data_IF_101807661371
#
_entry.id   IF_101807661371
#
_cell.length_a   1.000
_cell.length_b   1.000
_cell.length_c   1.000
_cell.angle_alpha   90.00
_cell.angle_beta   90.00
_cell.angle_gamma   90.00
#
_symmetry.space_group_name_H-M   'P 1'
#
loop_
_entity.id
_entity.type
_entity.pdbx_description
1 polymer ?
#
# COMPACT_ATOMS: atom_id res chain seq x y z
N UNK A 1 -8.53 -21.21 1.51
CA UNK A 1 -9.76 -20.45 0.66
C UNK A 1 -9.43 -20.02 -0.63
N UNK A 2 -10.25 -20.28 -2.16
CA UNK A 2 -9.18 -19.64 -2.95
C UNK A 2 -9.68 -18.12 -2.77
N UNK A 3 -8.59 -17.16 -3.23
CA UNK A 3 -8.52 -15.79 -2.63
C UNK A 3 -9.10 -15.14 -4.06
N UNK A 4 -8.77 -15.80 -5.33
CA UNK A 4 -9.07 -14.53 -6.50
C UNK A 4 -10.39 -15.57 -7.17
N UNK A 5 -11.64 -15.02 -6.70
CA UNK A 5 -13.01 -15.76 -6.74
C UNK A 5 -13.57 -14.72 -8.08
N UNK A 6 -14.10 -15.13 -8.73
CA UNK A 6 -14.68 -14.52 -9.89
C UNK A 6 -16.64 -15.08 -9.41
N UNK A 7 -17.50 -14.72 -8.86
CA UNK A 7 -18.71 -15.18 -9.63
C UNK A 7 -19.55 -15.06 -10.58
N UNK A 8 -19.44 -15.99 -11.37
CA UNK A 8 -20.13 -15.66 -12.74
C UNK A 8 -21.61 -16.07 -12.99
N UNK A 9 -22.31 -17.55 -11.40
CA UNK A 9 -23.11 -17.79 -10.86
C UNK A 9 -22.80 -17.62 -9.90
N UNK A 10 -24.14 -17.43 -8.77
CA UNK A 10 -23.86 -16.46 -7.30
C UNK A 10 -23.38 -17.64 -6.40
N UNK A 11 -22.83 -16.90 -5.50
CA UNK A 11 -21.47 -17.69 -4.76
C UNK A 11 -22.51 -19.28 -4.00
N UNK A 12 -21.78 -19.84 -3.96
CA UNK A 12 -22.72 -21.23 -3.80
C UNK A 12 -22.92 -21.60 -2.27
N UNK A 13 -22.35 -21.06 -1.61
CA UNK A 13 -22.51 -20.86 0.23
C UNK A 13 -23.02 -20.06 1.16
N UNK A 14 -22.98 -18.93 0.03
CA UNK A 14 -24.15 -17.18 0.50
C UNK A 14 -25.44 -17.06 0.44
N UNK A 15 -25.95 -16.58 1.09
CA UNK A 15 -27.45 -16.31 1.01
C UNK A 15 -27.74 -15.41 0.11
N UNK A 16 -28.11 -15.89 -1.05
CA UNK A 16 -28.22 -14.96 -2.69
C UNK A 16 -28.95 -13.89 -2.69
N UNK A 17 -29.54 -13.32 -1.44
CA UNK A 17 -29.64 -12.22 -1.55
C UNK A 17 -28.82 -11.10 -1.62
N UNK A 18 -27.94 -11.06 -0.01
CA UNK A 18 -26.87 -10.65 0.46
C UNK A 18 -25.59 -11.00 -0.76
N UNK A 19 -25.29 -11.95 -1.25
CA UNK A 19 -24.38 -11.87 -2.44
C UNK A 19 -25.00 -11.00 -3.74
N UNK A 20 -26.36 -10.57 -3.85
CA UNK A 20 -26.41 -9.46 -4.78
C UNK A 20 -26.62 -8.47 -4.84
N UNK A 21 -27.01 -7.94 -3.31
CA UNK A 21 -26.91 -6.89 -3.05
C UNK A 21 -25.09 -6.71 -2.48
N UNK A 22 -24.38 -6.91 -2.37
CA UNK A 22 -22.90 -7.27 -2.51
C UNK A 22 -22.51 -7.37 -3.98
N UNK A 23 -22.72 -7.62 -4.79
CA UNK A 23 -22.09 -7.79 -5.98
C UNK A 23 -23.01 -6.50 -6.64
N UNK A 24 -23.53 -5.54 -6.13
CA UNK A 24 -24.88 -4.53 -7.25
C UNK A 24 -23.58 -3.65 -6.35
N UNK A 25 -23.37 -3.60 -4.47
CA UNK A 25 -22.82 -2.59 -4.23
C UNK A 25 -20.87 -2.38 -4.54
N UNK A 26 -20.20 -3.56 -5.31
CA UNK A 26 -19.39 -3.51 -5.51
C UNK A 26 -19.06 -3.29 -7.34
N UNK A 27 -19.91 -3.41 -7.98
CA UNK A 27 -20.45 -2.88 -9.39
C UNK A 27 -20.42 -1.03 -9.12
N UNK A 28 -21.27 -1.06 -8.41
CA UNK A 28 -21.54 0.95 -8.34
C UNK A 28 -20.58 1.11 -7.94
N UNK A 29 -19.53 0.83 -6.63
CA UNK A 29 -18.09 1.08 -6.58
C UNK A 29 -17.25 1.11 -7.48
N UNK A 30 -17.12 0.06 -8.27
CA UNK A 30 -15.81 0.02 -9.88
C UNK A 30 -16.66 1.14 -10.40
N UNK A 31 -17.79 1.59 -10.61
CA UNK A 31 -18.39 1.98 -11.89
C UNK A 31 -17.81 3.92 -11.26
N UNK A 32 -18.71 4.08 -10.24
CA UNK A 32 -17.84 5.74 -9.16
C UNK A 32 -16.52 5.91 -9.71
N UNK A 33 -15.24 4.97 -8.97
CA UNK A 33 -14.49 5.45 -9.05
C UNK A 33 -13.37 4.99 -10.79
N UNK A 34 -13.96 4.32 -11.59
CA UNK A 34 -14.34 4.16 -12.75
C UNK A 34 -13.92 6.14 -13.69
N UNK A 35 -15.23 6.39 -13.12
CA UNK A 35 -15.36 8.02 -13.52
C UNK A 35 -14.56 8.97 -13.06
N UNK A 36 -13.87 8.44 -11.49
CA UNK A 36 -13.00 9.52 -11.06
C UNK A 36 -11.58 9.39 -11.97
N UNK A 37 -11.44 8.05 -11.98
CA UNK A 37 -10.12 7.85 -12.79
C UNK A 37 -10.08 8.86 -14.24
N UNK A 38 -11.19 8.56 -14.86
CA UNK A 38 -11.65 9.07 -16.16
C UNK A 38 -11.40 10.33 -16.17
N UNK A 39 -11.71 10.79 -15.34
CA UNK A 39 -11.73 12.81 -14.94
C UNK A 39 -10.87 13.14 -14.70
N UNK A 40 -9.53 12.54 -13.80
CA UNK A 40 -8.24 12.74 -13.65
C UNK A 40 -7.21 12.47 -14.74
N UNK A 41 -7.58 12.18 -15.51
CA UNK A 41 -6.93 11.56 -16.65
C UNK A 41 -7.14 12.52 -18.11
N UNK A 42 -8.23 12.98 -18.04
CA UNK A 42 -8.58 14.19 -18.90
C UNK A 42 -8.47 15.17 -18.69
N UNK A 43 -8.36 15.83 -17.43
CA UNK A 43 -8.11 16.78 -16.55
C UNK A 43 -9.51 17.76 -16.29
N UNK A 44 -10.68 16.57 -16.24
CA UNK A 44 -11.74 17.18 -16.39
C UNK A 44 -12.72 17.68 -15.09
N UNK A 45 -11.74 18.30 -14.79
CA UNK A 45 -12.35 18.84 -12.84
C UNK A 45 -11.28 20.50 -12.84
N UNK A 46 -11.64 20.93 -12.02
CA UNK A 46 -11.24 22.41 -11.71
C UNK A 46 -10.53 22.31 -10.14
N UNK A 47 -9.47 22.92 -9.98
CA UNK A 47 -8.97 22.67 -8.64
C UNK A 47 -8.87 24.10 -7.38
N UNK A 48 -9.68 23.74 -6.65
CA UNK A 48 -10.24 24.71 -5.65
C UNK A 48 -9.28 25.20 -4.47
N UNK A 49 -8.74 26.46 -4.33
CA UNK A 49 -7.91 26.35 -2.71
C UNK A 49 -8.99 26.66 -1.88
N UNK A 50 -8.54 25.84 -0.94
CA UNK A 50 -9.43 25.98 0.69
C UNK A 50 -8.68 26.57 1.54
N UNK A 51 -8.54 27.73 2.05
CA UNK A 51 -8.11 28.45 2.51
C UNK A 51 -8.84 28.17 4.44
N UNK A 52 -7.50 27.84 5.19
CA UNK A 52 -8.02 27.55 7.01
C UNK A 52 -9.26 29.08 6.98
N UNK A 53 -9.78 27.84 8.30
CA UNK A 53 -11.63 28.48 8.35
C UNK A 53 -12.34 28.25 7.41
N UNK A 54 -12.06 27.92 5.70
CA UNK A 54 -13.44 27.55 4.76
C UNK A 54 -14.05 26.49 5.59
N UNK A 55 -15.32 26.40 5.40
CA UNK A 55 -15.94 25.42 6.06
C UNK A 55 -16.21 23.98 4.98
N UNK A 56 -15.64 24.24 3.77
CA UNK A 56 -15.29 23.08 2.71
C UNK A 56 -14.26 22.42 3.22
N UNK A 57 -13.02 23.32 3.91
CA UNK A 57 -12.34 22.72 4.52
C UNK A 57 -11.77 21.82 5.48
N UNK A 58 -11.73 20.48 5.36
CA UNK A 58 -11.82 19.62 6.73
C UNK A 58 -10.83 19.38 7.65
N UNK A 59 -9.59 20.17 7.27
CA UNK A 59 -8.35 20.49 7.82
C UNK A 59 -8.11 21.17 9.11
N UNK A 60 -8.47 20.79 10.16
CA UNK A 60 -8.31 21.34 11.47
C UNK A 60 -7.01 22.56 11.46
N UNK A 61 -6.01 22.78 10.80
CA UNK A 61 -4.49 23.09 11.14
C UNK A 61 -4.88 24.30 10.37
N UNK A 62 -3.74 25.33 10.44
CA UNK A 62 -4.15 26.36 9.76
C UNK A 62 -3.03 26.82 7.87
N UNK A 63 -3.67 25.29 7.63
CA UNK A 63 -2.38 24.74 6.29
C UNK A 63 -3.87 25.20 5.46
N UNK A 64 -3.49 25.80 3.82
CA UNK A 64 -4.17 25.60 2.77
C UNK A 64 -4.22 23.97 2.24
N UNK A 65 -5.48 23.62 1.54
CA UNK A 65 -5.55 22.38 0.97
C UNK A 65 -6.56 22.89 -0.27
N UNK A 66 -6.52 21.78 -0.80
CA UNK A 66 -7.09 21.78 -2.52
C UNK A 66 -8.11 20.96 -2.29
N UNK A 67 -8.96 21.51 -3.20
CA UNK A 67 -10.53 20.34 -3.96
C UNK A 67 -10.25 20.52 -5.11
N UNK A 68 -11.08 19.20 -5.63
CA UNK A 68 -11.32 18.94 -7.13
C UNK A 68 -12.35 18.97 -7.17
N UNK A 69 -13.32 20.01 -7.96
CA UNK A 69 -14.70 20.04 -8.31
C UNK A 69 -14.70 19.50 -9.92
N UNK A 70 -15.95 18.61 -10.28
CA UNK A 70 -15.72 18.23 -11.27
C UNK A 70 -17.09 18.37 -12.04
N UNK A 71 -17.06 19.81 -12.21
CA UNK A 71 -18.21 20.54 -12.83
C UNK A 71 -17.81 20.03 -14.25
N UNK A 72 -16.99 19.63 -14.82
CA UNK A 72 -16.20 19.75 -16.46
C UNK A 72 -16.82 18.37 -16.88
N UNK A 73 -16.85 17.46 -15.71
CA UNK A 73 -16.93 15.98 -16.18
C UNK A 73 -18.61 15.85 -16.14
N UNK A 74 -19.09 15.94 -17.39
CA UNK A 74 -20.43 15.44 -17.38
C UNK A 74 -21.29 13.74 -17.86
N UNK A 75 -20.27 13.10 -17.67
CA UNK A 75 -20.41 11.30 -17.96
C UNK A 75 -21.32 10.73 -16.95
N UNK A 76 -20.52 11.58 -15.26
CA UNK A 76 -21.12 10.76 -14.41
C UNK A 76 -21.45 11.93 -13.12
N UNK A 77 -21.96 11.80 -12.57
CA UNK A 77 -22.13 13.18 -10.94
C UNK A 77 -21.33 12.67 -10.27
N UNK A 78 -19.93 13.29 -10.36
CA UNK A 78 -18.93 12.98 -9.34
C UNK A 78 -19.25 13.68 -8.15
N UNK A 79 -18.93 13.62 -6.96
CA UNK A 79 -18.71 14.91 -5.90
C UNK A 79 -17.15 15.22 -5.65
N UNK A 80 -17.47 16.64 -4.87
CA UNK A 80 -15.78 17.66 -4.81
C UNK A 80 -15.38 16.13 -3.98
N UNK A 81 -14.17 16.39 -4.46
CA UNK A 81 -12.66 15.92 -3.47
C UNK A 81 -11.89 17.11 -2.73
N UNK A 82 -11.89 17.32 -1.61
CA UNK A 82 -11.16 18.15 -1.09
C UNK A 82 -10.53 17.74 0.66
N UNK A 83 -9.54 19.04 0.67
CA UNK A 83 -8.89 18.74 2.16
C UNK A 83 -7.58 17.92 1.68
N UNK A 84 -7.17 17.81 0.20
CA UNK A 84 -5.57 17.20 -0.48
C UNK A 84 -4.72 18.29 -0.02
N UNK A 85 -3.42 17.76 -0.31
CA UNK A 85 -2.05 18.79 -0.04
C UNK A 85 -1.50 18.47 -1.95
N UNK A 86 -1.82 19.11 -2.48
CA UNK A 86 -1.64 19.62 -3.93
C UNK A 86 -0.08 20.17 -4.22
N UNK A 87 0.18 20.06 -5.30
CA UNK A 87 2.09 20.85 -5.04
C UNK A 87 2.20 20.91 -6.55
N UNK A 88 1.45 21.32 -7.05
CA UNK A 88 2.40 21.85 -8.72
C UNK A 88 3.25 22.75 -8.66
N UNK A 89 4.22 22.58 -9.52
CA UNK A 89 4.84 23.57 -9.94
C UNK A 89 4.37 25.09 -10.91
N UNK A 90 4.25 25.79 -11.29
CA UNK A 90 4.17 26.97 -12.03
C UNK A 90 3.29 26.31 -13.35
N UNK A 91 4.02 25.52 -14.21
CA UNK A 91 4.20 25.08 -14.87
C UNK A 91 2.80 23.63 -15.26
N UNK A 92 2.39 23.02 -13.77
CA UNK A 92 1.79 22.16 -13.53
C UNK A 92 2.44 21.01 -13.58
N UNK A 93 3.92 20.59 -13.56
CA UNK A 93 4.98 19.37 -13.07
C UNK A 93 4.91 19.25 -11.35
N UNK A 94 5.37 18.01 -11.78
CA UNK A 94 5.47 17.68 -9.72
C UNK A 94 7.10 17.61 -9.93
N UNK A 95 7.25 17.86 -8.19
CA UNK A 95 8.86 17.72 -8.30
C UNK A 95 9.38 16.29 -7.94
N UNK A 96 9.94 15.68 -8.77
CA UNK A 96 10.27 14.16 -9.40
C UNK A 96 10.50 13.58 -7.65
N UNK A 97 11.09 14.38 -6.53
CA UNK A 97 11.61 13.61 -5.35
C UNK A 97 10.12 13.77 -4.72
N UNK A 98 8.91 14.20 -5.06
CA UNK A 98 7.88 14.06 -4.64
C UNK A 98 6.99 13.01 -5.29
N UNK A 99 7.40 12.44 -7.00
CA UNK A 99 6.52 11.44 -7.26
C UNK A 99 7.32 10.10 -7.13
N UNK A 100 8.47 10.19 -6.54
CA UNK A 100 9.09 8.75 -5.68
C UNK A 100 8.84 8.52 -4.52
N UNK A 101 8.20 9.43 -3.63
CA UNK A 101 7.36 9.49 -2.06
C UNK A 101 5.97 9.18 -2.53
N UNK A 102 5.55 9.66 -3.59
CA UNK A 102 3.92 8.89 -4.33
C UNK A 102 4.14 7.64 -4.89
N UNK A 103 5.29 7.09 -5.49
CA UNK A 103 5.29 5.83 -5.85
C UNK A 103 5.12 5.17 -4.83
N UNK A 104 5.77 4.90 -3.26
CA UNK A 104 6.33 4.25 -1.97
C UNK A 104 5.00 4.28 -1.63
N UNK A 105 4.47 5.33 -1.15
CA UNK A 105 3.15 5.50 -0.36
C UNK A 105 2.04 4.95 -1.39
N UNK A 106 2.43 4.87 -2.37
CA UNK A 106 1.13 3.66 -3.11
C UNK A 106 1.49 2.72 -3.32
N UNK A 107 2.65 1.95 -3.59
CA UNK A 107 2.99 0.79 -3.46
C UNK A 107 3.57 -0.09 -1.96
N UNK A 108 4.02 0.45 -1.12
CA UNK A 108 3.55 0.27 -0.03
C UNK A 108 2.28 -0.54 0.50
N UNK A 109 1.23 0.36 0.18
CA UNK A 109 -0.57 0.18 0.22
C UNK A 109 -0.94 -1.36 -0.49
N UNK A 110 -0.90 -2.37 0.51
CA UNK A 110 -1.30 -3.84 -0.30
C UNK A 110 -2.85 -3.76 -0.92
N UNK A 111 -3.60 -2.76 -0.47
CA UNK A 111 -4.82 -2.34 -1.38
C UNK A 111 -4.76 -2.11 -2.32
N UNK A 112 -3.97 -1.12 -2.42
CA UNK A 112 -3.58 -0.49 -4.20
C UNK A 112 -2.66 -1.54 -4.65
N UNK A 113 -1.73 -2.55 -4.28
CA UNK A 113 -1.88 -3.48 -5.07
C UNK A 113 -2.74 -4.25 -5.61
N UNK A 114 -3.72 -4.53 -4.53
CA UNK A 114 -4.08 -6.11 -4.93
C UNK A 114 -5.36 -4.91 -5.74
N UNK A 115 -6.25 -3.76 -5.63
CA UNK A 115 -7.33 -3.28 -5.98
C UNK A 115 -6.74 -2.28 -7.34
N UNK A 116 -5.16 -2.30 -7.77
CA UNK A 116 -4.68 -1.72 -8.67
C UNK A 116 -5.28 0.10 -8.99
N UNK A 117 -5.29 0.57 -9.86
CA UNK A 117 -5.53 1.91 -10.11
C UNK A 117 -6.85 2.40 -9.77
N UNK A 118 -8.16 1.37 -10.37
CA UNK A 118 -9.04 1.74 -9.41
C UNK A 118 -9.27 2.21 -7.68
N UNK A 119 -8.37 1.13 -7.20
CA UNK A 119 -8.68 1.73 -5.67
C UNK A 119 -7.41 3.13 -5.69
N UNK A 120 -6.37 2.91 -6.30
CA UNK A 120 -5.18 4.27 -6.17
C UNK A 120 -5.86 5.48 -5.61
N UNK A 121 -6.57 6.35 -6.24
CA UNK A 121 -7.72 7.61 -6.44
C UNK A 121 -7.73 8.02 -5.10
N UNK A 122 -8.09 6.27 -3.82
CA UNK A 122 -8.48 6.89 -2.78
C UNK A 122 -7.39 6.75 -1.68
N UNK A 123 -6.34 7.10 -2.31
CA UNK A 123 -4.96 7.74 -2.12
C UNK A 123 -4.94 8.98 -2.78
N UNK A 124 -5.79 9.88 -2.40
CA UNK A 124 -6.17 11.20 -3.18
C UNK A 124 -4.81 12.05 -3.32
N UNK A 125 -4.06 12.59 -2.12
CA UNK A 125 -2.61 13.08 -2.75
C UNK A 125 -1.59 12.60 -3.02
N UNK A 126 -1.25 11.42 -3.37
CA UNK A 126 -0.42 10.59 -4.36
C UNK A 126 -0.76 10.70 -5.63
N UNK A 127 -1.94 10.18 -5.57
CA UNK A 127 -2.51 9.75 -7.02
C UNK A 127 -3.25 11.24 -7.64
N UNK A 128 -3.63 11.87 -7.16
CA UNK A 128 -3.70 13.57 -8.18
C UNK A 128 -2.66 14.16 -8.08
N UNK A 129 -1.52 14.67 -7.45
CA UNK A 129 -0.69 14.69 -7.84
C UNK A 129 0.09 14.40 -8.90
N UNK A 130 0.45 13.30 -9.16
CA UNK A 130 0.92 12.11 -10.14
C UNK A 130 -0.35 12.22 -11.44
N UNK A 131 -1.63 12.25 -11.06
CA UNK A 131 -2.91 12.77 -12.42
C UNK A 131 -2.41 14.41 -12.83
N UNK A 132 -1.29 15.11 -11.96
CA UNK A 132 -1.37 17.03 -12.14
C UNK A 132 0.06 16.43 -13.06
N UNK A 133 0.94 15.88 -12.79
CA UNK A 133 2.08 15.79 -13.78
C UNK A 133 1.97 14.75 -15.11
N UNK A 134 0.97 14.24 -15.12
CA UNK A 134 0.46 13.60 -16.20
C UNK A 134 -0.20 14.14 -17.11
N UNK A 135 -0.78 15.20 -17.27
CA UNK A 135 -1.82 16.35 -17.74
C UNK A 135 -0.61 17.48 -17.95
N UNK A 136 0.16 17.61 -16.86
CA UNK A 136 1.67 18.39 -17.16
C UNK A 136 2.32 18.62 -19.20
N UNK A 137 2.83 19.58 -18.93
CA UNK A 137 4.00 19.26 -20.13
C UNK A 137 5.09 17.84 -19.90
N UNK A 138 5.26 17.33 -18.62
CA UNK A 138 5.55 16.45 -18.49
C UNK A 138 5.23 15.09 -19.08
N UNK A 139 3.78 14.58 -19.03
CA UNK A 139 3.67 13.70 -19.64
C UNK A 139 3.30 12.50 -19.39
N UNK A 140 3.74 12.30 -17.90
CA UNK A 140 3.90 10.99 -16.79
C UNK A 140 3.40 11.26 -15.60
N UNK A 141 2.93 10.11 -14.57
CA UNK A 141 2.70 9.85 -13.78
C UNK A 141 3.71 9.37 -12.99
N UNK A 142 5.31 9.21 -13.71
CA UNK A 142 6.38 8.79 -12.91
C UNK A 142 6.51 6.93 -12.55
N UNK A 143 5.32 6.45 -13.44
CA UNK A 143 5.09 5.22 -13.31
C UNK A 143 4.96 5.14 -14.68
N UNK A 144 6.07 4.35 -15.63
CA UNK A 144 5.83 4.21 -17.06
C UNK A 144 4.67 3.20 -17.56
N UNK A 145 4.59 2.15 -16.80
CA UNK A 145 3.16 1.18 -16.67
C UNK A 145 1.94 1.94 -16.80
N UNK A 146 1.90 2.98 -15.63
CA UNK A 146 0.53 3.68 -15.65
C UNK A 146 0.16 4.51 -16.92
N UNK A 147 1.76 5.27 -17.60
CA UNK A 147 1.44 5.97 -18.27
C UNK A 147 1.06 5.34 -19.69
N UNK A 148 1.82 4.74 -20.18
CA UNK A 148 1.25 3.68 -20.75
C UNK A 148 -0.02 3.03 -21.03
N UNK A 149 -0.17 2.44 -19.46
CA UNK A 149 -1.84 2.14 -19.54
C UNK A 149 -2.68 3.21 -19.76
N UNK A 150 -2.55 4.73 -19.19
CA UNK A 150 -3.19 5.55 -18.97
C UNK A 150 -3.63 6.17 -20.81
N UNK A 151 -2.43 6.16 -21.56
CA UNK A 151 -2.21 6.70 -23.50
C UNK A 151 -3.16 5.77 -23.64
N UNK A 152 -2.67 4.06 -23.81
CA UNK A 152 -3.59 3.20 -24.45
C UNK A 152 -4.67 3.20 -24.14
N UNK A 153 -5.35 3.02 -23.07
CA UNK A 153 -6.65 3.12 -22.25
C UNK A 153 -7.94 4.31 -23.24
N UNK A 154 -6.95 5.72 -23.00
CA UNK A 154 -7.36 7.00 -23.64
C UNK A 154 -7.75 6.43 -25.37
N UNK A 155 -6.73 6.22 -25.61
CA UNK A 155 -6.57 5.80 -27.28
C UNK A 155 -7.95 5.07 -27.78
N UNK A 156 -8.17 3.85 -26.70
CA UNK A 156 -9.32 2.81 -27.03
C UNK A 156 -10.83 3.48 -26.42
N UNK A 157 -11.03 4.64 -25.93
CA UNK A 157 -11.87 5.10 -25.86
C UNK A 157 -12.60 4.49 -24.34
N UNK A 158 -11.46 4.25 -23.41
CA UNK A 158 -11.49 4.17 -21.90
C UNK A 158 -12.45 3.07 -22.00
N UNK A 159 -12.34 1.64 -22.34
CA UNK A 159 -13.24 0.50 -22.38
C UNK A 159 -12.91 0.15 -20.72
N UNK A 160 -13.71 -0.44 -19.99
CA UNK A 160 -13.36 -0.86 -18.36
C UNK A 160 -12.90 -1.84 -18.55
N UNK A 161 -12.72 -2.57 -19.48
CA UNK A 161 -11.78 -4.20 -19.84
C UNK A 161 -10.45 -4.43 -19.52
N UNK A 162 -10.06 -2.99 -19.75
CA UNK A 162 -8.48 -2.60 -19.51
C UNK A 162 -8.11 -2.54 -18.17
N UNK A 163 -9.31 -2.19 -16.99
CA UNK A 163 -8.60 -2.19 -15.77
C UNK A 163 -8.73 -2.83 -14.85
N UNK A 164 -8.15 -2.99 -14.22
CA UNK A 164 -8.29 -4.75 -13.06
C UNK A 164 -9.66 -3.99 -12.53
N UNK A 165 -10.24 -5.19 -12.15
CA UNK A 165 -11.38 -5.30 -10.98
C UNK A 165 -11.17 -4.96 -9.57
N UNK A 166 -11.50 -3.68 -9.09
CA UNK A 166 -10.63 -3.48 -7.66
C UNK A 166 -10.73 -4.58 -6.68
N UNK A 167 -12.31 -5.17 -6.75
CA UNK A 167 -12.77 -6.44 -5.82
C UNK A 167 -12.27 -7.67 -5.76
N UNK A 168 -11.58 -7.75 -7.25
CA UNK A 168 -11.24 -9.32 -7.65
C UNK A 168 -10.39 -9.97 -6.73
N UNK A 169 -9.48 -9.08 -6.27
CA UNK A 169 -8.59 -9.27 -5.58
C UNK A 169 -8.76 -9.63 -4.01
N UNK A 170 -9.75 -9.10 -3.80
CA UNK A 170 -10.05 -8.83 -2.46
C UNK A 170 -10.58 -10.51 -2.10
N UNK A 171 -10.46 -10.53 0.09
CA UNK A 171 -10.73 -11.48 0.25
C UNK A 171 -12.57 -11.98 0.12
N UNK A 172 -13.55 -11.23 -0.26
CA UNK A 172 -14.56 -11.20 -0.62
C UNK A 172 -14.62 -11.84 -2.17
N UNK A 173 -13.63 -11.96 -3.33
CA UNK A 173 -13.59 -11.66 -4.24
C UNK A 173 -14.60 -11.06 -4.71
N UNK A 174 -14.47 -11.09 -6.64
CA UNK A 174 -15.66 -9.87 -7.36
C UNK A 174 -16.97 -10.99 -7.11
N UNK A 175 -17.98 -10.21 -6.93
CA UNK A 175 -19.59 -10.64 -6.66
C UNK A 175 -20.34 -10.29 -7.84
N UNK A 176 -19.85 -9.25 -8.71
CA UNK A 176 -20.48 -8.99 -9.95
C UNK A 176 -20.85 -9.63 -10.79
N UNK A 177 -21.47 -10.59 -11.56
CA UNK A 177 -21.10 -11.74 -12.65
C UNK A 177 -21.26 -10.89 -13.87
N UNK A 178 -21.59 -9.51 -13.81
CA UNK A 178 -21.45 -9.18 -15.06
C UNK A 178 -20.70 -7.92 -15.14
N UNK A 179 -19.49 -7.71 -13.86
CA UNK A 179 -18.10 -7.29 -13.92
C UNK A 179 -17.99 -6.87 -15.45
N UNK A 180 -17.32 -5.76 -15.79
CA UNK A 180 -16.86 -5.36 -16.99
C UNK A 180 -15.37 -4.82 -16.92
N UNK A 181 -15.27 -5.74 -15.77
CA UNK A 181 -13.40 -5.07 -15.66
C UNK A 181 -12.78 -6.32 -15.67
N UNK A 182 -11.58 -6.28 -15.63
CA UNK A 182 -10.21 -7.61 -15.83
C UNK A 182 -10.31 -8.18 -14.71
N UNK A 183 -10.61 -9.51 -14.87
CA UNK A 183 -9.90 -10.16 -13.85
C UNK A 183 -8.87 -11.47 -13.86
N UNK A 184 -8.06 -10.79 -13.43
CA UNK A 184 -6.34 -11.71 -14.14
C UNK A 184 -5.96 -12.35 -12.95
N UNK A 185 -6.04 -13.82 -12.61
CA UNK A 185 -5.81 -14.74 -11.35
C UNK A 185 -4.33 -14.93 -11.26
N UNK A 186 -3.67 -14.97 -12.71
CA UNK A 186 -2.47 -14.98 -12.65
C UNK A 186 -1.90 -14.07 -12.37
N UNK A 187 -1.75 -12.34 -12.52
CA UNK A 187 -0.86 -11.19 -11.98
C UNK A 187 -1.64 -11.08 -10.67
N UNK A 188 -2.88 -10.81 -10.39
CA UNK A 188 -3.51 -11.23 -9.12
C UNK A 188 -2.22 -11.99 -7.77
N UNK A 189 -1.94 -13.37 -7.98
CA UNK A 189 -1.62 -14.20 -7.36
C UNK A 189 0.17 -14.02 -7.30
N UNK A 190 0.55 -13.34 -8.26
CA UNK A 190 1.86 -12.94 -8.66
C UNK A 190 2.12 -11.84 -7.68
N UNK A 191 1.06 -10.80 -7.55
CA UNK A 191 1.13 -9.65 -6.65
C UNK A 191 1.16 -9.94 -5.29
N UNK A 192 0.37 -11.02 -4.98
CA UNK A 192 0.15 -11.22 -3.77
C UNK A 192 1.63 -12.31 -3.41
N UNK A 193 2.09 -12.55 -4.07
CA UNK A 193 3.64 -13.43 -3.55
C UNK A 193 4.36 -12.66 -3.20
N UNK A 194 4.56 -11.86 -4.36
CA UNK A 194 5.26 -10.43 -4.43
C UNK A 194 5.46 -9.81 -2.82
N UNK A 195 3.93 -9.46 -2.19
CA UNK A 195 3.67 -8.79 -0.80
C UNK A 195 4.18 -9.41 0.04
N UNK A 196 3.72 -11.60 0.34
CA UNK A 196 4.68 -11.89 1.24
C UNK A 196 5.98 -12.27 1.03
N UNK A 197 6.73 -12.18 0.11
CA UNK A 197 8.07 -11.99 -0.16
C UNK A 197 8.71 -10.77 0.53
N UNK A 198 7.90 -9.77 0.16
CA UNK A 198 8.25 -8.46 0.87
C UNK A 198 8.07 -8.36 2.45
N UNK A 199 7.08 -8.87 3.02
CA UNK A 199 6.70 -9.12 4.46
C UNK A 199 8.09 -10.41 5.30
N UNK A 200 8.13 -11.03 4.57
CA UNK A 200 9.67 -12.07 5.13
C UNK A 200 10.54 -11.19 5.05
N UNK A 201 10.97 -10.35 4.00
CA UNK A 201 12.62 -9.49 4.04
C UNK A 201 11.73 -8.48 5.11
N UNK A 202 11.07 -7.49 5.10
CA UNK A 202 10.81 -6.80 6.52
C UNK A 202 10.83 -7.58 7.91
N UNK A 203 10.59 -8.95 8.32
CA UNK A 203 11.12 -9.45 9.27
C UNK A 203 12.04 -10.58 8.95
N UNK A 204 13.26 -10.30 8.37
CA UNK A 204 14.37 -10.81 8.47
C UNK A 204 14.37 -12.51 8.38
N UNK A 205 13.49 -12.75 7.42
CA UNK A 205 12.94 -14.40 7.29
C UNK A 205 13.04 -14.71 5.40
N UNK A 206 13.03 -13.97 4.67
CA UNK A 206 14.06 -14.45 3.71
C UNK A 206 13.85 -15.90 3.31
N UNK A 207 13.44 -16.64 2.20
CA UNK A 207 13.58 -18.20 2.46
C UNK A 207 14.79 -18.23 1.37
N UNK A 208 15.23 -19.17 1.10
CA UNK A 208 15.98 -19.25 0.14
C UNK A 208 15.82 -19.16 -1.67
N UNK A 209 14.08 -19.97 -1.51
CA UNK A 209 13.58 -19.79 -2.83
C UNK A 209 13.27 -18.07 -2.81
N UNK A 210 13.11 -17.09 -2.17
CA UNK A 210 12.74 -16.11 -2.50
C UNK A 210 14.14 -15.41 -2.76
N UNK A 211 15.12 -15.58 -2.28
CA UNK A 211 16.61 -15.22 -2.97
C UNK A 211 17.14 -15.56 -4.18
N UNK A 212 16.37 -16.98 -4.45
CA UNK A 212 16.71 -17.11 -5.91
C UNK A 212 16.22 -16.39 -6.97
N UNK A 213 14.24 -16.60 -6.56
CA UNK A 213 13.59 -15.58 -7.13
C UNK A 213 13.75 -14.03 -7.39
N UNK A 214 14.31 -13.73 -6.61
CA UNK A 214 14.53 -12.21 -7.08
C UNK A 214 15.30 -11.56 -7.00
N UNK A 215 16.33 -12.10 -6.59
CA UNK A 215 18.38 -11.84 -6.76
C UNK A 215 18.54 -10.89 -8.14
N UNK A 216 18.07 -11.94 -8.80
CA UNK A 216 18.81 -11.09 -9.96
C UNK A 216 17.35 -10.31 -11.13
N UNK A 217 16.45 -10.98 -11.00
CA UNK A 217 15.23 -10.36 -11.79
C UNK A 217 15.22 -8.93 -11.68
N UNK A 218 14.94 -8.42 -13.38
CA UNK A 218 15.07 -6.94 -13.20
C UNK A 218 13.48 -6.76 -12.96
N UNK A 219 13.57 -5.85 -12.31
CA UNK A 219 12.12 -5.26 -11.26
C UNK A 219 11.26 -5.01 -11.96
N UNK A 220 11.46 -3.96 -12.75
CA UNK A 220 10.29 -3.44 -13.56
C UNK A 220 9.56 -4.73 -14.62
N UNK A 221 10.67 -5.28 -15.02
CA UNK A 221 9.77 -6.88 -15.79
C UNK A 221 9.40 -7.80 -15.11
N UNK A 222 9.55 -8.54 -14.05
CA UNK A 222 8.90 -8.53 -13.13
C UNK A 222 7.87 -8.27 -12.06
N UNK A 223 7.60 -6.95 -12.21
CA UNK A 223 6.74 -5.87 -11.33
C UNK A 223 6.20 -5.00 -12.50
N UNK A 224 5.82 -4.66 -13.31
CA UNK A 224 5.95 -3.82 -14.15
C UNK A 224 4.66 -3.16 -13.45
N UNK A 225 3.53 -3.61 -13.07
CA UNK A 225 2.50 -2.65 -12.21
C UNK A 225 2.46 -1.20 -11.53
N UNK A 226 3.84 -1.79 -10.89
CA UNK A 226 4.71 -0.98 -9.61
C UNK A 226 6.21 -0.17 -9.97
N UNK A 227 6.45 -0.56 -11.52
CA UNK A 227 7.65 -0.38 -12.20
C UNK A 227 8.73 -0.33 -11.27
N UNK A 228 8.57 -1.85 -10.54
CA UNK A 228 9.73 -2.91 -10.45
C UNK A 228 9.83 -2.21 -8.70
N UNK A 229 8.68 -1.61 -7.80
CA UNK A 229 8.83 -1.02 -6.48
C UNK A 229 9.30 -1.95 -5.85
N UNK A 230 9.00 -3.07 -5.59
CA UNK A 230 8.23 -4.25 -4.16
C UNK A 230 9.59 -5.15 -4.78
N UNK A 231 10.03 -5.28 -5.64
CA UNK A 231 10.74 -6.22 -6.32
C UNK A 231 12.65 -5.65 -5.75
N UNK A 232 13.07 -4.34 -6.06
CA UNK A 232 13.19 -2.88 -5.47
C UNK A 232 13.87 -3.50 -3.99
N UNK A 233 12.69 -3.30 -3.24
CA UNK A 233 12.38 -3.25 -1.70
C UNK A 233 12.89 -4.72 -1.37
N UNK A 234 12.65 -6.02 -1.83
CA UNK A 234 13.30 -7.46 -1.69
C UNK A 234 14.64 -7.29 -1.73
N UNK A 235 15.18 -6.85 -2.78
CA UNK A 235 16.51 -7.01 -3.87
C UNK A 235 17.68 -6.22 -2.29
N UNK A 236 16.96 -5.08 -1.91
CA UNK A 236 17.30 -4.58 -0.69
C UNK A 236 18.04 -4.95 0.38
N UNK A 237 16.61 -5.58 0.91
CA UNK A 237 16.94 -6.67 1.92
C UNK A 237 18.01 -8.05 1.89
N UNK A 238 17.82 -8.27 0.47
CA UNK A 238 19.13 -9.52 0.25
C UNK A 238 20.17 -8.87 0.54
N UNK A 239 20.74 -8.03 -0.19
CA UNK A 239 21.94 -7.40 0.10
C UNK A 239 22.20 -6.60 1.40
N UNK A 240 21.29 -6.03 1.98
CA UNK A 240 21.31 -5.34 3.00
C UNK A 240 20.16 -5.93 4.37
N UNK A 241 20.60 -6.78 4.46
CA UNK A 241 19.57 -7.52 5.29
C UNK A 241 19.40 -6.84 6.88
N UNK A 242 18.58 -6.85 7.53
CA UNK A 242 18.41 -6.14 8.94
C UNK A 242 19.30 -6.73 9.95
N UNK A 243 20.45 -6.13 10.59
CA UNK A 243 21.02 -6.96 11.87
C UNK A 243 20.59 -6.93 12.64
N UNK A 244 20.68 -8.42 13.40
CA UNK A 244 19.93 -9.04 14.36
C UNK A 244 20.60 -8.03 15.78
N UNK A 245 19.38 -7.98 16.29
CA UNK A 245 19.22 -6.87 17.66
C UNK A 245 18.66 -7.58 18.67
N UNK A 246 19.13 -7.15 20.13
CA UNK A 246 18.40 -7.99 21.21
C UNK A 246 17.13 -6.55 21.65
N UNK A 247 16.03 -7.18 21.28
CA UNK A 247 14.48 -6.32 21.37
C UNK A 247 13.98 -5.85 22.99
N UNK A 248 14.82 -6.13 23.60
CA UNK A 248 15.11 -5.16 25.11
C UNK A 248 15.78 -4.11 24.70
N UNK A 249 15.20 -2.95 24.68
CA UNK A 249 15.57 -1.98 24.99
C UNK A 249 17.09 -1.50 25.78
N UNK A 250 16.33 -1.80 27.15
CA UNK A 250 17.46 -1.89 28.26
C UNK A 250 18.55 -3.04 28.33
N UNK A 251 18.96 -3.38 26.40
CA UNK A 251 20.12 -4.62 26.64
C UNK A 251 21.19 -3.62 25.75
N UNK A 252 22.24 -3.73 25.88
CA UNK A 252 23.19 -3.10 24.62
C UNK A 252 24.71 -4.27 24.39
N UNK A 253 24.06 -5.83 25.57
CA UNK A 253 25.28 -7.00 24.64
C UNK A 253 25.43 -7.02 23.58
N UNK A 254 24.54 -6.48 22.40
CA UNK A 254 24.95 -6.87 20.66
C UNK A 254 25.44 -5.37 20.44
N UNK A 255 25.51 -4.10 21.04
CA UNK A 255 25.26 -2.94 20.35
C UNK A 255 27.14 -3.13 21.19
N UNK A 256 28.07 -3.86 22.16
CA UNK A 256 28.94 -3.91 22.69
C UNK A 256 29.94 -5.09 22.08
N UNK A 257 29.25 -6.33 21.56
CA UNK A 257 29.35 -7.44 21.05
C UNK A 257 28.90 -7.34 20.03
N UNK A 258 29.20 -6.95 18.76
CA UNK A 258 28.43 -7.74 17.62
C UNK A 258 28.34 -8.94 17.13
N UNK A 259 29.23 -9.63 17.59
CA UNK A 259 29.58 -11.55 17.51
C UNK A 259 28.56 -11.86 17.63
N UNK A 260 28.14 -11.23 18.62
CA UNK A 260 26.92 -12.14 19.91
C UNK A 260 25.08 -11.66 19.23
N UNK A 261 24.98 -11.14 17.81
CA UNK A 261 24.31 -11.13 16.76
C UNK A 261 23.90 -12.16 16.27
N UNK A 262 24.75 -13.29 15.74
CA UNK A 262 24.02 -14.71 15.04
C UNK A 262 23.95 -15.57 16.48
N UNK A 263 24.14 -15.52 17.69
CA UNK A 263 23.57 -16.17 18.42
C UNK A 263 22.27 -15.87 18.95
N UNK A 264 21.68 -14.88 18.73
CA UNK A 264 20.39 -14.03 19.37
C UNK A 264 19.00 -14.96 18.78
N UNK A 265 18.40 -15.68 20.42
CA UNK A 265 17.39 -16.36 20.07
C UNK A 265 15.89 -15.67 19.33
N UNK A 266 15.15 -16.27 18.72
CA UNK A 266 13.97 -15.35 18.05
C UNK A 266 13.04 -15.94 19.21
N UNK A 267 12.31 -15.23 18.93
CA UNK A 267 10.65 -15.15 19.26
C UNK A 267 9.93 -16.51 19.49
N UNK A 268 9.59 -17.50 19.89
CA UNK A 268 9.35 -19.05 19.30
C UNK A 268 7.95 -19.02 18.81
N UNK A 269 7.26 -17.70 19.02
CA UNK A 269 5.95 -17.65 18.07
C UNK A 269 6.02 -16.38 17.11
N UNK A 270 6.76 -15.38 17.48
CA UNK A 270 6.38 -14.53 15.87
C UNK A 270 7.64 -14.79 15.42
N UNK A 271 8.56 -15.26 15.19
CA UNK A 271 9.99 -15.68 14.73
C UNK A 271 10.67 -14.05 14.44
N UNK A 272 9.87 -12.76 14.31
CA UNK A 272 10.49 -11.77 14.38
C UNK A 272 11.53 -11.08 15.13
N UNK A 273 11.02 -11.23 16.55
CA UNK A 273 11.82 -10.62 17.04
C UNK A 273 12.75 -11.30 17.94
N UNK A 274 13.99 -10.84 18.42
CA UNK A 274 15.22 -11.51 18.87
C UNK A 274 15.70 -11.26 20.36
N UNK A 275 16.27 -12.06 20.83
CA UNK A 275 16.84 -11.91 22.40
C UNK A 275 18.11 -12.53 22.54
N UNK A 276 19.32 -11.55 23.59
CA UNK A 276 20.15 -12.40 24.04
C UNK A 276 19.87 -13.80 24.98
N UNK A 277 18.57 -13.82 25.85
CA UNK A 277 18.46 -14.76 26.79
C UNK A 277 17.03 -14.75 26.79
N UNK A 278 16.34 -15.75 27.82
CA UNK A 278 15.33 -15.87 28.16
C UNK A 278 14.71 -14.39 28.83
N UNK A 279 15.45 -14.40 29.73
CA UNK A 279 15.67 -12.85 30.87
C UNK A 279 15.12 -11.93 29.61
N UNK A 280 16.09 -11.43 28.85
CA UNK A 280 16.02 -10.12 27.70
C UNK A 280 14.14 -10.35 26.99
N UNK A 281 14.12 -11.33 26.75
CA UNK A 281 12.68 -11.81 26.28
C UNK A 281 11.39 -11.09 27.38
N UNK A 282 11.87 -11.99 28.90
CA UNK A 282 10.69 -11.93 29.92
C UNK A 282 10.87 -10.46 30.41
N UNK A 283 11.75 -9.51 30.24
CA UNK A 283 11.79 -8.05 30.04
C UNK A 283 10.89 -7.17 29.19
N UNK A 284 11.45 -7.72 27.78
CA UNK A 284 10.73 -7.43 26.83
C UNK A 284 9.12 -7.62 26.85
N UNK A 285 8.64 -8.59 27.37
CA UNK A 285 7.70 -9.32 27.24
C UNK A 285 6.52 -8.58 27.64
N UNK A 286 5.91 -7.35 27.97
CA UNK A 286 4.75 -6.89 28.65
C UNK A 286 4.82 -6.31 26.76
N UNK A 287 5.45 -5.55 26.67
CA UNK A 287 5.48 -4.54 25.29
C UNK A 287 5.52 -6.06 24.38
N UNK A 288 6.06 -6.63 24.13
CA UNK A 288 5.88 -7.34 22.64
C UNK A 288 4.97 -8.04 22.82
N UNK A 289 4.17 -8.67 23.72
CA UNK A 289 2.62 -9.23 23.95
C UNK A 289 1.51 -8.80 22.92
N UNK A 290 1.87 -7.64 23.03
CA UNK A 290 0.58 -6.82 22.63
C UNK A 290 0.54 -6.91 21.04
N UNK A 291 1.57 -7.37 20.42
CA UNK A 291 1.89 -7.23 18.65
C UNK A 291 2.95 -8.81 18.70
N UNK A 292 2.38 -9.56 19.75
CA UNK A 292 2.66 -11.20 19.13
C UNK A 292 2.07 -11.71 18.56
N UNK A 293 2.11 -12.19 17.30
CA UNK A 293 1.39 -12.95 16.79
C UNK A 293 2.71 -14.60 16.05
N UNK A 294 1.58 -15.28 15.83
CA UNK A 294 1.96 -16.53 14.58
C UNK A 294 2.90 -16.01 13.51
N UNK A 295 4.04 -16.20 13.18
CA UNK A 295 4.76 -15.83 12.14
C UNK A 295 3.83 -15.99 10.58
N UNK A 296 3.16 -17.30 10.75
CA UNK A 296 1.76 -17.62 9.74
C UNK A 296 1.52 -16.49 9.36
N UNK A 297 0.62 -16.13 10.59
CA UNK A 297 0.04 -14.59 10.45
C UNK A 297 -0.02 -13.90 10.66
N UNK A 298 1.54 -13.58 10.58
CA UNK A 298 2.04 -12.45 10.40
C UNK A 298 2.20 -11.70 9.04
N UNK A 299 2.87 -13.15 8.06
CA UNK A 299 2.90 -12.99 6.81
C UNK A 299 1.69 -12.88 5.98
N UNK A 300 0.59 -13.54 6.34
CA UNK A 300 -0.40 -13.71 5.64
C UNK A 300 -1.84 -13.00 5.71
N UNK A 301 -1.78 -11.92 6.83
CA UNK A 301 -2.92 -11.01 7.70
C UNK A 301 -2.62 -9.68 7.36
N UNK A 302 -3.57 -9.08 6.47
CA UNK A 302 -2.97 -8.02 6.07
C UNK A 302 -3.31 -6.71 7.00
N UNK A 303 -4.31 -6.89 7.93
CA UNK A 303 -4.64 -6.44 9.37
C UNK A 303 -3.38 -6.28 9.89
N UNK A 304 -2.45 -7.18 9.83
CA UNK A 304 -0.81 -6.92 11.11
C UNK A 304 -0.04 -5.99 10.10
N UNK A 305 -0.70 -5.13 8.72
CA UNK A 305 0.41 -4.41 8.29
C UNK A 305 -0.44 -3.19 8.17
N UNK A 306 0.66 -2.00 7.89
CA UNK A 306 0.27 -0.40 8.11
C UNK A 306 -0.26 -0.35 6.05
N UNK A 307 -0.54 0.84 5.74
CA UNK A 307 -0.73 1.02 4.77
C UNK A 307 0.53 1.40 3.66
N UNK A 308 1.57 1.25 4.20
CA UNK A 308 2.97 1.86 3.49
C UNK A 308 4.20 0.65 3.96
N UNK A 309 3.39 -0.72 4.00
CA UNK A 309 3.97 -1.54 4.11
C UNK A 309 4.91 -2.27 5.46
N UNK A 310 4.55 -1.42 6.30
CA UNK A 310 5.55 -2.17 7.70
C UNK A 310 4.47 -2.63 8.48
N UNK A 311 5.14 -3.24 9.36
CA UNK A 311 4.20 -4.49 10.39
C UNK A 311 3.73 -3.51 11.42
N UNK A 312 2.72 -3.53 11.49
CA UNK A 312 1.99 -2.66 12.80
C UNK A 312 2.36 -2.98 14.26
N UNK A 313 2.37 -2.25 15.27
CA UNK A 313 3.66 -2.30 16.33
C UNK A 313 4.52 -2.03 16.53
N UNK A 314 5.36 -2.43 17.39
CA UNK A 314 6.82 -2.39 18.08
C UNK A 314 7.48 -1.90 16.76
N UNK A 315 8.68 -1.33 16.22
CA UNK A 315 10.09 -1.85 15.11
C UNK A 315 11.21 -1.89 16.10
N UNK A 316 12.17 -2.46 15.42
CA UNK A 316 13.43 -2.49 15.72
C UNK A 316 13.95 -1.57 16.46
N UNK A 317 13.77 -0.12 15.60
CA UNK A 317 14.26 1.24 16.04
C UNK A 317 13.30 1.89 17.19
N UNK A 318 12.65 1.53 17.62
CA UNK A 318 12.01 1.50 18.87
C UNK A 318 10.73 2.63 18.89
N UNK A 319 10.33 2.68 17.34
CA UNK A 319 8.77 3.50 16.93
C UNK A 319 7.94 2.46 17.17
N UNK A 320 6.68 2.70 17.25
CA UNK A 320 5.29 1.89 16.87
C UNK A 320 4.60 2.14 15.86
N UNK A 321 4.36 1.81 14.97
CA UNK A 321 3.52 1.62 13.86
C UNK A 321 2.21 1.71 13.91
N UNK A 322 1.51 2.75 13.73
CA UNK A 322 -0.08 2.67 13.81
C UNK A 322 -0.49 3.34 12.61
N UNK A 323 -1.79 2.45 11.94
CA UNK A 323 -2.68 3.14 10.72
C UNK A 323 -3.66 3.52 11.46
N UNK A 324 -3.69 4.92 11.36
CA UNK A 324 -5.55 5.73 11.68
C UNK A 324 -5.89 5.69 10.32
N UNK A 325 -7.29 6.27 10.44
CA UNK A 325 -7.82 7.47 9.22
C UNK A 325 -7.13 8.20 8.84
N UNK A 326 -6.39 9.21 9.72
CA UNK A 326 -5.42 10.60 9.07
C UNK A 326 -4.13 10.17 8.60
N UNK A 327 -3.38 8.78 8.44
CA UNK A 327 -2.11 8.64 7.83
C UNK A 327 -1.53 7.36 8.82
N UNK A 328 -0.03 7.43 9.05
CA UNK A 328 0.76 6.19 9.65
C UNK A 328 0.92 7.26 10.94
N UNK A 329 1.21 6.67 11.46
CA UNK A 329 1.25 7.61 13.40
C UNK A 329 2.76 6.73 13.15
N UNK A 330 3.88 7.21 13.53
CA UNK A 330 5.13 6.89 14.00
C UNK A 330 5.42 7.32 15.43
N UNK A 331 4.73 7.05 16.68
CA UNK A 331 5.73 7.10 18.14
C UNK A 331 6.60 6.53 18.11
N UNK A 332 7.58 7.46 18.41
CA UNK A 332 8.90 7.64 18.85
C UNK A 332 9.17 7.15 20.29
N UNK A 333 9.17 5.40 20.97
CA UNK A 333 9.05 5.46 22.10
C UNK A 333 10.78 5.76 21.98
N UNK A 334 11.39 6.60 23.36
CA UNK A 334 12.67 6.92 23.68
C UNK A 334 13.37 5.14 24.34
N UNK A 335 14.14 4.95 23.46
CA UNK A 335 15.13 4.18 24.30
C UNK A 335 15.29 4.49 25.51
N UNK A 336 15.23 4.40 26.30
CA UNK A 336 15.54 4.40 27.45
C UNK A 336 16.46 3.78 27.75
N UNK A 337 18.16 4.56 28.13
CA UNK A 337 19.22 3.23 28.39
C UNK A 337 19.14 3.79 30.01
N UNK A 338 18.92 2.13 30.49
CA UNK A 338 18.79 1.84 32.05
C UNK A 338 20.03 2.42 32.32
N UNK A 339 20.26 3.67 33.05
CA UNK A 339 21.72 3.78 33.69
C UNK A 339 21.73 3.15 34.91
N UNK A 340 22.67 2.28 34.08
CA UNK A 340 23.26 1.08 35.80
C UNK A 340 24.21 2.08 35.96
#
# INVERSE_FOLDING_TARGET
MVRYVHYKTYPPNFDRAKAIAQGRRQAEGNLERYHYLRAAVTGAYDIEQLQPGDPNNPNPLPFVRHGLVFDRYKLHKLKPLRGMKLHPNADGTIHPGDLKLYKEELFGNWKVREAGILYAYMELRPFFNMMLNYNSPAKTTGIPAWDKLLDEWKAAGFPKRMLQCMYFARESGCMDPRCPFQHDAAATKRDKDLVYAWRRARCGQLTPEDIEIFRDVVPAEYSPGDDGFIVEEIQYYIKNPDPLICWNTGCCQVDDHPELAEQLKRCSRCKVVTYCSAECQKKHWKEHKQDCHPYDQIIHDDELWSRVGFRKGLQWNGNTVKDDRGGITVSISPRVRSDK
#
